data_IF_374861061423
#
_entry.id   IF_374861061423
#
_cell.length_a   1.000
_cell.length_b   1.000
_cell.length_c   1.000
_cell.angle_alpha   90.00
_cell.angle_beta   90.00
_cell.angle_gamma   90.00
#
_symmetry.space_group_name_H-M   'P 1'
#
loop_
_entity.id
_entity.type
_entity.pdbx_description
1 polymer ?
#
# COMPACT_ATOMS: atom_id res chain seq x y z
N UNK A 1 1.10 -15.21 9.93
CA UNK A 1 1.24 -15.17 8.32
C UNK A 1 0.41 -14.94 7.33
N UNK A 2 -0.05 -13.90 6.73
CA UNK A 2 -1.40 -13.86 5.88
C UNK A 2 -0.71 -14.99 4.66
N UNK A 3 -1.55 -15.76 4.34
CA UNK A 3 -1.14 -16.81 3.02
C UNK A 3 -2.30 -16.46 2.05
N UNK A 4 -1.48 -16.06 0.96
CA UNK A 4 -2.90 -15.97 0.17
C UNK A 4 -2.63 -15.08 -1.50
N UNK A 5 -1.58 -13.93 -0.52
CA UNK A 5 -1.59 -12.82 -1.13
C UNK A 5 -0.78 -12.81 -2.78
N UNK A 6 0.59 -13.32 -2.69
CA UNK A 6 1.56 -13.91 -3.86
C UNK A 6 0.54 -14.83 -4.34
N UNK A 7 -0.32 -15.71 -4.04
CA UNK A 7 -0.26 -16.55 -4.86
C UNK A 7 -1.78 -16.29 -5.65
N UNK A 8 -2.44 -15.39 -5.02
CA UNK A 8 -3.69 -14.61 -5.60
C UNK A 8 -3.09 -13.51 -6.80
N UNK A 9 -2.05 -12.82 -6.60
CA UNK A 9 -1.08 -12.19 -7.72
C UNK A 9 -0.51 -12.94 -8.81
N UNK A 10 -0.38 -14.06 -8.60
CA UNK A 10 0.42 -15.14 -8.95
C UNK A 10 -0.60 -15.51 -10.21
N UNK A 11 -2.05 -15.48 -9.51
CA UNK A 11 -3.11 -16.23 -10.34
C UNK A 11 -3.38 -15.24 -11.26
N UNK A 12 -3.69 -13.83 -10.52
CA UNK A 12 -4.18 -12.34 -11.85
C UNK A 12 -3.12 -12.01 -13.02
N UNK A 13 -2.09 -12.13 -12.47
CA UNK A 13 -0.83 -12.62 -13.58
C UNK A 13 -0.58 -13.58 -14.24
N UNK A 14 -1.69 -14.66 -14.62
CA UNK A 14 -1.59 -15.83 -15.20
C UNK A 14 -0.19 -16.51 -14.84
N UNK A 15 0.42 -16.59 -13.63
CA UNK A 15 1.96 -17.64 -13.19
C UNK A 15 1.20 -18.78 -12.96
N UNK A 16 0.24 -18.75 -12.31
CA UNK A 16 -0.38 -19.93 -11.67
C UNK A 16 -2.11 -20.25 -12.11
N UNK A 17 -2.18 -21.16 -12.26
CA UNK A 17 -3.24 -21.67 -12.73
C UNK A 17 -4.67 -21.07 -11.52
N UNK A 18 -5.85 -21.48 -11.98
CA UNK A 18 -6.95 -21.14 -11.43
C UNK A 18 -7.96 -22.06 -11.47
N UNK A 19 -8.11 -22.88 -10.41
CA UNK A 19 -8.94 -24.40 -10.27
C UNK A 19 -10.45 -24.19 -10.59
N UNK A 20 -10.83 -23.09 -10.00
CA UNK A 20 -12.29 -22.75 -9.72
C UNK A 20 -12.09 -21.18 -10.16
N UNK A 21 -13.20 -20.71 -10.73
CA UNK A 21 -13.60 -19.15 -11.07
C UNK A 21 -13.01 -18.54 -12.21
N UNK A 22 -13.35 -16.95 -12.26
CA UNK A 22 -12.65 -16.27 -13.57
C UNK A 22 -11.93 -14.89 -13.06
N UNK A 23 -10.99 -14.92 -13.69
CA UNK A 23 -10.22 -13.65 -13.72
C UNK A 23 -10.25 -12.90 -14.98
N UNK A 24 -10.79 -11.59 -14.87
CA UNK A 24 -11.08 -10.92 -16.11
C UNK A 24 -10.18 -9.62 -15.57
N UNK A 25 -9.17 -8.92 -17.10
CA UNK A 25 -8.77 -7.87 -17.08
C UNK A 25 -9.35 -7.38 -18.57
N UNK A 26 -9.12 -5.92 -18.39
CA UNK A 26 -10.13 -4.86 -19.37
C UNK A 26 -11.35 -5.87 -20.41
N UNK A 27 -12.13 -7.10 -19.35
CA UNK A 27 -13.10 -8.16 -19.78
C UNK A 27 -12.64 -9.56 -20.64
N UNK A 28 -11.13 -9.04 -20.53
CA UNK A 28 -10.20 -10.56 -21.31
C UNK A 28 -10.44 -11.72 -20.20
N UNK A 29 -10.63 -12.46 -20.14
CA UNK A 29 -10.40 -13.98 -18.99
C UNK A 29 -8.78 -14.32 -19.41
N UNK A 30 -8.52 -13.90 -17.96
CA UNK A 30 -6.90 -14.72 -17.97
C UNK A 30 -6.74 -15.53 -18.43
N UNK A 31 -7.93 -16.57 -18.39
CA UNK A 31 -7.10 -18.37 -18.67
C UNK A 31 -7.31 -18.52 -19.90
N UNK A 32 -8.72 -17.69 -21.02
CA UNK A 32 -9.05 -18.13 -22.38
C UNK A 32 -8.20 -17.15 -23.17
N UNK A 33 -7.89 -15.73 -22.81
CA UNK A 33 -7.60 -14.54 -23.60
C UNK A 33 -6.06 -14.35 -22.94
N UNK A 34 -5.72 -14.71 -22.64
CA UNK A 34 -4.19 -14.31 -21.47
C UNK A 34 -3.97 -13.35 -22.36
N UNK A 35 -3.05 -13.66 -23.34
CA UNK A 35 -2.35 -12.19 -24.54
C UNK A 35 -3.19 -10.79 -24.26
N UNK A 36 -4.48 -10.80 -24.58
CA UNK A 36 -5.12 -10.02 -24.89
C UNK A 36 -5.42 -9.45 -22.82
N UNK A 37 -5.56 -9.84 -22.17
CA UNK A 37 -5.82 -9.20 -20.85
C UNK A 37 -4.62 -8.95 -20.46
N UNK A 38 -3.75 -9.50 -20.75
CA UNK A 38 -1.76 -9.23 -20.32
C UNK A 38 -1.03 -7.76 -21.03
N UNK A 39 -1.75 -8.03 -21.74
CA UNK A 39 -1.18 -6.16 -23.43
C UNK A 39 -1.36 -5.56 -22.45
N UNK A 40 -2.26 -4.92 -21.22
CA UNK A 40 -1.95 -3.55 -20.98
C UNK A 40 -1.79 -4.18 -19.09
N UNK A 41 -0.99 -4.85 -18.93
CA UNK A 41 -0.57 -5.18 -17.59
C UNK A 41 0.69 -5.06 -16.95
N UNK A 42 1.41 -4.55 -16.39
CA UNK A 42 2.88 -4.52 -15.93
C UNK A 42 2.46 -5.06 -14.34
N UNK A 43 3.50 -5.91 -14.34
CA UNK A 43 3.55 -6.58 -12.76
C UNK A 43 4.71 -6.76 -12.18
N UNK A 44 5.22 -6.76 -11.08
CA UNK A 44 6.51 -7.17 -10.12
C UNK A 44 5.81 -8.43 -9.11
N UNK A 45 6.80 -9.33 -9.05
CA UNK A 45 6.38 -10.18 -8.30
C UNK A 45 7.69 -11.04 -7.08
N UNK A 46 7.28 -10.38 -6.08
CA UNK A 46 8.64 -10.59 -5.07
C UNK A 46 9.97 -9.72 -5.78
N UNK A 47 10.62 -9.48 -6.55
CA UNK A 47 11.47 -8.86 -6.66
C UNK A 47 12.17 -8.83 -8.51
N UNK A 48 12.19 -7.57 -9.53
CA UNK A 48 12.66 -7.42 -10.15
C UNK A 48 13.58 -8.23 -10.94
N UNK A 49 13.32 -8.98 -11.76
CA UNK A 49 14.64 -9.78 -11.91
C UNK A 49 15.31 -9.07 -13.28
N UNK A 50 15.98 -8.75 -12.95
CA UNK A 50 17.36 -7.15 -13.78
C UNK A 50 18.64 -8.00 -13.92
N UNK A 51 18.87 -8.28 -15.14
CA UNK A 51 20.38 -8.66 -15.62
C UNK A 51 21.22 -7.48 -14.60
N UNK A 52 21.93 -8.25 -13.51
CA UNK A 52 23.01 -7.67 -12.71
C UNK A 52 24.43 -6.66 -13.19
N UNK A 53 25.14 -7.46 -14.44
CA UNK A 53 26.29 -7.49 -15.37
C UNK A 53 25.76 -5.74 -16.42
N UNK A 54 24.87 -5.94 -16.78
CA UNK A 54 23.99 -4.99 -17.61
C UNK A 54 23.81 -3.54 -17.28
N UNK A 55 23.51 -2.57 -17.62
CA UNK A 55 23.32 -1.15 -17.37
C UNK A 55 21.77 -1.09 -17.01
N UNK A 56 21.18 -0.32 -16.20
CA UNK A 56 19.90 0.05 -16.41
C UNK A 56 19.14 0.25 -17.50
N UNK A 57 19.73 1.25 -18.25
CA UNK A 57 19.55 1.80 -20.18
C UNK A 57 19.57 0.49 -20.50
N UNK A 58 20.41 -0.74 -20.84
CA UNK A 58 20.29 -1.77 -21.19
C UNK A 58 19.25 -2.18 -20.75
N UNK A 59 19.02 -3.09 -19.73
CA UNK A 59 18.35 -3.66 -18.80
C UNK A 59 16.42 -3.11 -19.98
N UNK A 60 16.40 -2.21 -19.56
CA UNK A 60 15.32 -1.67 -20.23
C UNK A 60 15.30 -1.43 -21.93
N UNK A 61 16.45 -1.03 -22.72
CA UNK A 61 16.31 -1.56 -23.71
C UNK A 61 16.02 -3.16 -24.31
N UNK A 62 16.23 -4.13 -23.57
CA UNK A 62 16.14 -4.86 -23.43
C UNK A 62 14.47 -5.68 -23.52
N UNK A 63 14.17 -5.03 -22.78
CA UNK A 63 12.64 -5.54 -22.41
C UNK A 63 11.60 -4.52 -23.65
N UNK A 64 12.41 -3.10 -23.72
CA UNK A 64 11.47 -2.34 -24.69
C UNK A 64 11.52 -2.85 -26.27
N UNK A 65 12.63 -3.79 -26.73
CA UNK A 65 12.37 -4.66 -27.88
C UNK A 65 11.12 -5.64 -28.10
N UNK A 66 10.95 -6.27 -26.81
CA UNK A 66 10.15 -7.42 -26.85
C UNK A 66 8.45 -6.78 -27.23
N UNK A 67 8.30 -5.29 -26.30
CA UNK A 67 7.22 -4.54 -26.50
C UNK A 67 6.88 -3.34 -27.83
N UNK A 68 8.22 -3.86 -28.76
CA UNK A 68 8.20 -2.77 -29.97
C UNK A 68 8.12 -1.09 -29.06
N UNK A 69 8.68 -0.79 -28.02
CA UNK A 69 8.27 0.69 -27.47
C UNK A 69 9.39 1.62 -27.59
N UNK A 70 9.62 2.96 -27.98
CA UNK A 70 10.04 3.54 -28.55
C UNK A 70 11.79 4.40 -27.78
N UNK A 71 12.31 4.59 -27.99
CA UNK A 71 13.51 5.22 -26.98
C UNK A 71 12.82 6.74 -26.29
N UNK A 72 11.56 7.24 -26.47
CA UNK A 72 11.01 8.44 -26.21
C UNK A 72 10.61 8.06 -24.48
N UNK A 73 9.91 7.09 -24.98
CA UNK A 73 9.11 6.18 -23.96
C UNK A 73 10.34 5.41 -22.67
N UNK A 74 11.13 5.19 -23.16
CA UNK A 74 12.07 4.65 -22.48
C UNK A 74 12.93 6.03 -21.62
N UNK A 75 12.94 7.10 -22.54
CA UNK A 75 13.53 8.72 -21.35
C UNK A 75 12.37 8.80 -20.71
N UNK A 76 11.13 8.65 -20.67
CA UNK A 76 9.83 9.15 -20.15
C UNK A 76 9.78 8.44 -19.29
N UNK A 77 9.49 6.78 -18.82
CA UNK A 77 9.82 5.79 -17.67
C UNK A 77 11.09 6.42 -16.77
N UNK A 78 12.03 6.02 -17.45
CA UNK A 78 13.41 6.43 -16.69
C UNK A 78 13.11 7.78 -15.38
N UNK A 79 12.82 8.97 -16.29
CA UNK A 79 12.51 10.42 -15.65
C UNK A 79 11.35 9.73 -14.24
N UNK A 80 10.24 9.34 -14.88
CA UNK A 80 8.99 8.53 -13.78
C UNK A 80 9.81 8.26 -12.52
N UNK A 81 10.52 7.40 -12.35
CA UNK A 81 11.08 6.82 -11.47
C UNK A 81 12.71 7.49 -11.04
N UNK A 82 12.78 8.14 -11.15
CA UNK A 82 13.47 9.06 -10.67
C UNK A 82 15.29 8.19 -10.81
N UNK A 83 15.73 8.04 -12.24
CA UNK A 83 16.95 7.06 -12.49
C UNK A 83 17.84 8.39 -12.99
N UNK A 84 17.55 8.88 -14.12
CA UNK A 84 18.15 9.85 -14.69
C UNK A 84 19.58 9.39 -14.73
N UNK A 85 20.33 9.67 -13.54
CA UNK A 85 21.66 10.17 -13.14
C UNK A 85 22.20 8.88 -13.30
N UNK A 86 21.32 7.87 -12.95
CA UNK A 86 22.41 6.85 -13.09
C UNK A 86 21.74 5.60 -13.45
N UNK A 87 21.09 5.82 -14.70
CA UNK A 87 20.68 4.92 -15.57
C UNK A 87 21.82 4.45 -16.39
N UNK A 88 22.67 4.40 -16.73
CA UNK A 88 24.08 4.19 -16.87
C UNK A 88 24.84 2.84 -16.53
N UNK A 89 24.73 3.40 -15.55
CA UNK A 89 25.63 2.13 -14.19
C UNK A 89 25.02 1.07 -14.12
N UNK A 90 25.94 -0.22 -13.70
CA UNK A 90 25.59 -1.45 -13.28
C UNK A 90 24.48 -1.94 -12.89
N UNK A 91 23.65 -2.50 -13.35
CA UNK A 91 22.27 -2.70 -12.32
C UNK A 91 23.41 -3.89 -10.77
N UNK A 92 24.30 -4.15 -11.32
CA UNK A 92 24.97 -4.79 -9.92
C UNK A 92 25.53 -3.44 -8.55
N UNK A 93 25.43 -2.15 -8.77
CA UNK A 93 26.14 -1.07 -7.94
C UNK A 93 24.74 -0.73 -7.56
N UNK A 94 23.45 -0.94 -7.66
CA UNK A 94 22.36 -0.36 -7.78
C UNK A 94 21.82 -0.66 -6.16
N UNK A 95 21.17 0.11 -5.23
CA UNK A 95 20.97 -0.07 -4.08
C UNK A 95 19.71 -0.66 -4.18
N UNK A 96 18.53 -1.70 -3.51
CA UNK A 96 17.61 -2.27 -3.54
C UNK A 96 16.68 -1.08 -3.89
N UNK A 97 16.10 -0.01 -3.27
CA UNK A 97 15.36 1.02 -4.21
C UNK A 97 15.67 1.19 -5.55
N UNK A 98 16.85 1.33 -5.99
CA UNK A 98 16.83 1.42 -7.90
C UNK A 98 16.68 0.55 -8.28
N UNK A 99 17.17 -0.86 -7.84
CA UNK A 99 16.50 -2.18 -8.67
C UNK A 99 14.96 -2.21 -9.14
N UNK A 100 14.38 -1.82 -7.57
CA UNK A 100 12.38 -2.03 -7.17
C UNK A 100 11.98 -0.87 -8.46
N UNK A 101 12.85 0.21 -8.43
CA UNK A 101 11.77 1.68 -9.17
C UNK A 101 12.81 0.89 -10.90
N UNK A 102 13.66 0.13 -11.24
CA UNK A 102 14.19 -0.06 -12.51
C UNK A 102 13.07 -0.92 -12.94
N UNK A 103 12.72 -1.79 -12.12
CA UNK A 103 11.55 -3.15 -12.21
C UNK A 103 10.37 -2.25 -12.67
N UNK A 104 9.77 -1.31 -11.67
CA UNK A 104 8.77 -0.39 -12.47
C UNK A 104 9.57 0.02 -13.10
N UNK A 105 10.21 0.47 -13.70
CA UNK A 105 10.64 1.28 -15.12
C UNK A 105 10.21 -0.02 -16.50
N UNK A 106 10.10 -1.22 -15.56
CA UNK A 106 10.06 -1.99 -16.86
C UNK A 106 8.71 -2.36 -17.10
N UNK A 107 8.22 -2.19 -16.17
CA UNK A 107 6.89 -3.15 -16.33
C UNK A 107 5.84 -1.55 -16.56
N UNK A 108 6.50 -0.56 -16.74
CA UNK A 108 5.64 0.72 -17.29
C UNK A 108 5.95 0.76 -19.10
N UNK A 109 7.14 0.04 -19.27
CA UNK A 109 7.44 0.58 -20.33
C UNK A 109 6.68 0.30 -21.34
N UNK A 110 5.33 -0.63 -21.77
CA UNK A 110 4.21 -0.67 -22.75
C UNK A 110 2.90 0.22 -22.27
N UNK A 111 3.13 1.19 -21.41
CA UNK A 111 2.20 1.73 -20.86
C UNK A 111 0.60 0.96 -20.33
N UNK A 112 1.04 0.45 -19.13
CA UNK A 112 0.00 -0.40 -19.10
C UNK A 112 -1.27 0.32 -17.99
N UNK A 113 -2.17 -0.19 -18.37
CA UNK A 113 -3.23 0.45 -17.44
C UNK A 113 -3.64 0.07 -16.09
N UNK A 114 -3.03 -1.22 -16.05
CA UNK A 114 -3.05 -1.90 -14.72
C UNK A 114 -1.58 -2.26 -14.41
N UNK A 115 -1.43 -1.93 -12.96
CA UNK A 115 0.21 -2.26 -12.25
C UNK A 115 -0.20 -3.12 -11.42
N UNK A 116 0.32 -4.56 -10.99
CA UNK A 116 -0.05 -5.52 -9.98
C UNK A 116 1.38 -5.35 -9.77
N UNK A 117 1.72 -5.32 -8.13
CA UNK A 117 2.70 -5.23 -7.38
C UNK A 117 2.75 -6.28 -6.22
N UNK A 118 3.91 -7.09 -6.22
CA UNK A 118 3.57 -7.19 -4.87
C UNK A 118 4.67 -7.17 -4.19
N UNK A 119 4.27 -6.46 -3.02
CA UNK A 119 5.10 -6.07 -1.48
C UNK A 119 6.05 -5.29 -2.23
N UNK A 120 6.03 -4.06 -3.22
CA UNK A 120 7.41 -3.31 -3.96
C UNK A 120 7.66 -2.65 -3.01
N UNK A 121 7.53 -1.81 -1.46
CA UNK A 121 8.06 -1.68 -0.74
C UNK A 121 8.53 -2.15 0.21
N UNK A 122 8.66 -3.77 0.18
CA UNK A 122 9.87 -4.23 1.40
C UNK A 122 11.05 -3.98 1.07
N UNK A 123 11.78 -3.50 2.77
CA UNK A 123 12.92 -3.35 2.37
C UNK A 123 13.25 -2.09 2.14
N UNK A 124 12.62 -1.18 1.67
CA UNK A 124 12.97 0.25 1.53
C UNK A 124 13.28 0.54 2.44
N UNK A 125 13.80 1.82 2.77
CA UNK A 125 14.25 3.09 3.59
C UNK A 125 12.83 3.90 3.26
N UNK A 126 12.68 4.90 4.76
CA UNK A 126 11.39 6.00 4.47
C UNK A 126 11.71 6.51 2.92
N UNK A 127 12.65 6.95 2.82
CA UNK A 127 12.89 7.57 1.52
C UNK A 127 12.42 7.48 0.51
N UNK A 128 13.16 5.75 0.47
CA UNK A 128 12.36 5.02 -0.80
C UNK A 128 11.18 4.96 -1.11
N UNK A 129 10.61 4.61 0.13
CA UNK A 129 8.79 3.96 0.17
C UNK A 129 8.27 5.73 -0.10
N UNK A 130 8.68 6.72 0.38
CA UNK A 130 8.41 8.20 0.11
C UNK A 130 8.36 8.38 -1.46
N UNK A 131 9.37 7.77 -2.12
CA UNK A 131 9.48 8.51 -3.86
C UNK A 131 8.52 6.96 -4.23
N UNK A 132 8.49 6.13 -3.85
CA UNK A 132 7.31 5.41 -4.44
C UNK A 132 6.14 5.64 -4.14
N UNK A 133 5.92 5.85 -3.56
CA UNK A 133 4.23 6.89 -2.94
C UNK A 133 4.27 7.85 -4.19
N UNK A 134 5.05 8.79 -4.24
CA UNK A 134 4.83 9.77 -5.16
C UNK A 134 4.76 9.43 -6.97
N UNK A 135 5.49 8.71 -7.07
CA UNK A 135 5.39 7.34 -8.57
C UNK A 135 3.96 7.06 -8.49
N UNK A 136 3.03 6.47 -7.55
CA UNK A 136 2.11 5.49 -7.80
C UNK A 136 1.29 6.71 -7.87
N UNK A 137 1.37 8.00 -6.98
CA UNK A 137 -0.07 9.06 -7.23
C UNK A 137 0.44 9.72 -8.72
N UNK A 138 1.51 9.62 -9.19
CA UNK A 138 1.73 10.41 -10.78
C UNK A 138 0.82 9.55 -11.12
N UNK A 139 1.00 7.90 -11.26
CA UNK A 139 0.66 6.80 -12.00
C UNK A 139 -0.59 7.10 -12.29
N UNK A 140 -2.00 7.36 -11.12
CA UNK A 140 -3.50 7.14 -10.70
C UNK A 140 -3.80 8.66 -11.49
N UNK A 141 -3.01 9.82 -10.81
CA UNK A 141 -3.71 10.77 -12.23
C UNK A 141 -3.43 10.59 -13.35
N UNK A 142 -2.97 9.93 -13.67
CA UNK A 142 -2.79 9.67 -15.49
C UNK A 142 -3.57 8.48 -16.24
N UNK A 143 -4.51 7.74 -14.38
CA UNK A 143 -5.59 6.65 -15.06
C UNK A 143 -4.76 5.67 -15.22
N UNK A 144 -3.57 5.15 -14.34
CA UNK A 144 -3.26 3.95 -13.76
C UNK A 144 -4.03 2.98 -12.66
N UNK A 145 -4.54 2.13 -12.75
CA UNK A 145 -5.33 1.48 -11.67
C UNK A 145 -3.94 0.78 -11.53
N UNK A 146 -3.98 0.50 -9.76
CA UNK A 146 -2.54 -0.06 -9.24
C UNK A 146 -3.24 -0.68 -7.94
N UNK A 147 -2.52 -2.20 -8.13
CA UNK A 147 -2.68 -3.57 -7.14
C UNK A 147 -1.71 -3.53 -6.49
N UNK A 148 -1.72 -3.38 -5.53
CA UNK A 148 -0.81 -3.52 -4.37
C UNK A 148 -0.39 -4.38 -3.28
N UNK A 149 0.30 -5.36 -3.13
CA UNK A 149 -0.07 -6.46 -1.72
C UNK A 149 0.57 -5.92 -0.60
N UNK A 150 1.07 -5.88 0.91
CA UNK A 150 1.53 -5.42 1.92
C UNK A 150 1.20 -5.91 3.10
N UNK A 151 2.27 -5.64 3.85
CA UNK A 151 2.48 -6.43 4.99
C UNK A 151 2.49 -5.12 5.93
N UNK A 152 2.31 -3.84 4.91
CA UNK A 152 2.56 -2.46 5.77
C UNK A 152 1.51 -2.09 6.40
N UNK A 153 0.51 -2.02 6.69
CA UNK A 153 -1.03 -1.01 6.87
C UNK A 153 -1.00 0.44 7.04
N UNK A 154 0.37 1.36 7.49
CA UNK A 154 0.80 2.16 7.31
C UNK A 154 1.18 2.89 6.45
N UNK A 155 1.11 2.32 5.25
CA UNK A 155 1.97 2.54 3.99
C UNK A 155 0.91 2.49 2.93
N UNK A 156 -0.10 1.36 3.49
CA UNK A 156 -1.80 1.12 2.48
C UNK A 156 -2.22 2.43 2.95
N UNK A 157 -2.14 2.63 4.36
CA UNK A 157 -3.12 4.31 4.74
C UNK A 157 -2.96 5.19 4.03
N UNK A 158 -1.30 5.34 3.23
CA UNK A 158 -0.87 6.60 2.60
C UNK A 158 -1.37 6.29 1.15
N UNK A 159 -1.63 5.61 0.57
CA UNK A 159 -1.63 5.00 -0.64
C UNK A 159 -2.66 4.09 -1.37
N UNK A 160 -3.76 3.75 -0.76
CA UNK A 160 -4.80 3.05 -1.42
C UNK A 160 -6.01 4.17 -1.01
N UNK A 161 -6.59 3.50 -2.34
CA UNK A 161 -8.29 4.12 -2.03
C UNK A 161 -9.26 3.20 -1.30
N UNK A 162 -9.07 2.59 -1.96
CA UNK A 162 -9.81 0.97 -1.40
C UNK A 162 -8.67 -0.60 -0.99
N UNK A 163 -9.43 -1.20 0.06
CA UNK A 163 -8.43 -2.07 0.71
C UNK A 163 -9.51 -3.55 0.49
N UNK A 164 -8.36 -4.43 0.95
CA UNK A 164 -8.96 -5.84 0.13
C UNK A 164 -8.42 -6.88 1.49
N UNK A 165 -9.00 -6.92 2.36
CA UNK A 165 -8.44 -8.15 3.66
C UNK A 165 -8.70 -9.19 3.79
N UNK A 166 -7.49 -9.97 3.69
CA UNK A 166 -7.65 -11.17 3.22
C UNK A 166 -7.07 -12.14 4.37
N UNK A 167 -7.75 -13.33 4.86
CA UNK A 167 -7.53 -14.34 5.87
C UNK A 167 -7.54 -15.57 5.53
N UNK A 168 -6.59 -16.14 6.00
CA UNK A 168 -7.03 -17.65 5.79
C UNK A 168 -7.07 -17.89 4.10
N UNK A 169 -6.58 -16.85 3.39
CA UNK A 169 -7.14 -17.48 1.69
C UNK A 169 -8.01 -16.95 1.40
N UNK A 170 -9.42 -16.13 2.58
CA UNK A 170 -10.60 -15.70 1.76
C UNK A 170 -10.17 -14.33 1.91
N UNK A 171 -11.03 -13.24 1.11
CA UNK A 171 -11.51 -12.26 1.32
C UNK A 171 -12.66 -11.77 2.43
N UNK A 172 -12.11 -11.39 3.48
CA UNK A 172 -13.27 -11.33 4.90
C UNK A 172 -13.98 -9.88 4.31
N UNK A 173 -13.41 -8.79 3.80
CA UNK A 173 -13.74 -7.37 3.44
C UNK A 173 -13.35 -6.62 2.38
N UNK A 174 -14.22 -6.20 1.43
CA UNK A 174 -13.61 -4.90 0.32
C UNK A 174 -14.06 -3.45 0.86
N UNK A 175 -13.96 -2.59 1.06
CA UNK A 175 -13.97 -1.43 1.49
C UNK A 175 -13.20 0.03 0.73
N UNK A 176 -13.46 1.20 1.11
CA UNK A 176 -12.98 2.24 0.59
C UNK A 176 -12.09 2.37 2.03
N UNK A 177 -10.69 2.63 1.95
CA UNK A 177 -10.13 3.70 3.33
C UNK A 177 -10.83 4.01 4.21
N UNK A 178 -11.50 5.34 3.95
CA UNK A 178 -12.41 6.37 4.56
C UNK A 178 -12.93 5.42 5.43
N UNK A 179 -13.90 4.06 5.18
CA UNK A 179 -14.49 3.85 5.31
C UNK A 179 -14.31 2.84 6.44
N UNK A 180 -12.81 2.09 6.12
CA UNK A 180 -12.45 0.77 7.25
C UNK A 180 -11.73 2.24 8.23
N UNK A 181 -11.38 2.98 8.00
CA UNK A 181 -10.57 3.92 9.14
C UNK A 181 -12.08 4.41 9.69
N UNK A 182 -12.83 4.90 9.30
CA UNK A 182 -13.79 6.33 9.97
C UNK A 182 -15.24 5.36 9.98
N UNK A 183 -15.69 4.39 10.00
CA UNK A 183 -16.89 3.65 9.82
C UNK A 183 -17.44 2.93 11.12
N UNK A 184 -16.76 3.30 11.95
CA UNK A 184 -17.17 3.58 13.82
C UNK A 184 -17.90 4.17 14.48
N UNK A 185 -18.56 4.25 15.53
CA UNK A 185 -19.12 5.12 16.29
C UNK A 185 -18.70 5.77 17.64
N UNK A 186 -17.61 5.30 16.98
CA UNK A 186 -16.24 5.55 18.26
C UNK A 186 -14.94 5.91 17.66
N UNK A 187 -14.57 6.95 18.48
CA UNK A 187 -12.86 6.79 18.12
C UNK A 187 -11.96 6.39 19.27
N UNK A 188 -10.91 5.79 18.73
CA UNK A 188 -9.66 5.79 19.57
C UNK A 188 -8.86 7.30 20.12
N UNK A 189 -8.11 7.58 20.95
CA UNK A 189 -7.77 8.44 21.58
C UNK A 189 -6.38 8.38 22.12
N UNK A 190 -5.14 8.55 22.03
CA UNK A 190 -4.31 8.49 23.17
C UNK A 190 -4.24 10.17 23.52
N UNK A 191 -4.06 10.24 24.50
CA UNK A 191 -4.40 10.85 25.64
C UNK A 191 -3.14 11.32 26.85
N UNK A 192 -2.31 12.57 26.78
CA UNK A 192 -1.49 13.01 27.59
C UNK A 192 -1.63 14.28 28.41
N UNK A 193 -2.02 14.10 29.38
CA UNK A 193 -2.94 15.48 30.20
C UNK A 193 -2.40 15.60 31.34
N UNK A 194 -2.64 16.71 31.98
CA UNK A 194 -2.08 16.86 33.12
C UNK A 194 -2.83 16.01 34.70
N UNK A 195 -3.46 15.78 34.55
CA UNK A 195 -4.58 14.65 34.81
C UNK A 195 -4.99 13.96 34.34
N UNK A 196 -4.56 12.32 34.44
CA UNK A 196 -5.35 11.67 33.12
C UNK A 196 -6.08 10.69 33.89
N UNK A 197 -6.34 10.43 35.02
CA UNK A 197 -7.18 9.87 35.89
C UNK A 197 -8.81 10.83 35.80
N UNK A 198 -8.56 12.17 35.97
CA UNK A 198 -9.66 13.41 35.88
C UNK A 198 -9.85 13.25 34.29
N UNK A 199 -8.98 12.99 33.68
CA UNK A 199 -9.54 12.84 32.38
C UNK A 199 -10.72 12.27 31.87
N UNK A 200 -10.36 10.99 32.53
CA UNK A 200 -10.99 9.94 32.16
C UNK A 200 -12.56 10.10 32.52
N UNK A 201 -12.50 10.64 34.38
CA UNK A 201 -14.17 10.53 34.73
C UNK A 201 -14.88 11.34 34.12
N UNK A 202 -13.77 12.62 33.59
CA UNK A 202 -14.58 14.12 32.98
C UNK A 202 -15.30 13.48 31.48
N UNK A 203 -14.85 12.38 30.87
CA UNK A 203 -15.17 11.91 29.54
C UNK A 203 -15.92 10.90 29.33
N UNK A 204 -15.72 10.46 30.55
CA UNK A 204 -17.28 8.96 30.77
C UNK A 204 -16.65 7.87 29.71
N UNK A 205 -15.68 7.42 29.78
CA UNK A 205 -15.08 6.81 28.44
C UNK A 205 -14.81 5.53 28.27
N UNK A 206 -14.46 4.90 27.48
CA UNK A 206 -14.04 3.58 27.62
C UNK A 206 -12.73 3.54 27.60
N UNK A 207 -11.86 2.59 28.41
CA UNK A 207 -10.45 2.77 28.66
C UNK A 207 -9.76 1.71 27.93
N UNK A 208 -9.12 1.87 27.23
CA UNK A 208 -8.31 0.71 26.25
C UNK A 208 -7.32 0.27 26.96
N UNK A 209 -5.98 1.14 27.54
CA UNK A 209 -4.72 1.04 27.76
C UNK A 209 -4.35 2.63 29.02
N UNK A 210 -3.81 1.83 30.41
CA UNK A 210 -3.31 3.29 31.31
C UNK A 210 -1.91 2.73 31.52
N UNK A 211 -1.22 4.06 30.84
CA UNK A 211 0.28 3.95 31.40
C UNK A 211 0.66 5.06 32.35
N UNK A 212 1.72 5.35 32.45
CA UNK A 212 2.31 6.44 33.25
C UNK A 212 2.39 7.64 32.61
N UNK A 213 2.53 7.75 31.87
CA UNK A 213 2.22 8.90 30.75
C UNK A 213 1.36 9.88 30.22
N UNK A 214 0.52 7.84 29.41
CA UNK A 214 -0.51 8.57 28.81
C UNK A 214 -1.89 7.39 29.34
N UNK A 215 -2.87 8.21 28.61
CA UNK A 215 -4.19 6.86 28.55
C UNK A 215 -4.64 6.88 26.91
N UNK A 216 -4.89 5.56 26.74
CA UNK A 216 -5.68 5.39 25.50
C UNK A 216 -7.08 5.18 25.73
N UNK A 217 -8.41 5.86 25.07
CA UNK A 217 -9.61 5.80 25.41
C UNK A 217 -9.98 5.38 24.01
N UNK A 218 -11.72 5.50 24.18
CA UNK A 218 -12.55 5.04 23.53
C UNK A 218 -13.86 6.08 23.87
N UNK A 219 -14.20 6.97 22.74
CA UNK A 219 -15.35 7.84 22.90
C UNK A 219 -16.08 7.80 21.33
N UNK A 220 -16.96 8.55 21.88
CA UNK A 220 -18.67 8.70 20.41
C UNK A 220 -17.59 9.46 19.66
N UNK A 221 -18.25 9.86 18.82
CA UNK A 221 -17.19 10.40 17.13
C UNK A 221 -17.56 11.88 18.14
N UNK A 222 -18.37 12.91 18.44
CA UNK A 222 -19.14 13.99 18.71
C UNK A 222 -18.51 14.48 19.72
N UNK A 223 -18.12 14.21 20.53
CA UNK A 223 -17.32 14.67 21.76
C UNK A 223 -16.18 15.24 21.48
N UNK A 224 -16.22 16.97 21.63
CA UNK A 224 -15.20 17.81 22.15
C UNK A 224 -14.17 17.59 23.15
N UNK A 225 -13.45 16.92 23.02
CA UNK A 225 -12.42 16.58 24.28
C UNK A 225 -11.90 17.49 25.15
N UNK A 226 -11.25 18.25 23.69
CA UNK A 226 -10.45 19.35 24.18
C UNK A 226 -11.37 20.73 25.00
N UNK A 227 -12.95 20.77 24.76
CA UNK A 227 -13.58 22.04 25.02
C UNK A 227 -14.12 21.55 26.67
N UNK A 228 -14.26 19.95 26.84
CA UNK A 228 -14.13 19.81 28.17
C UNK A 228 -13.45 19.38 28.98
N UNK A 229 -12.31 19.13 28.84
CA UNK A 229 -10.89 19.20 29.80
C UNK A 229 -10.29 20.44 30.01
N UNK A 230 -10.12 21.09 29.07
CA UNK A 230 -9.66 22.96 28.91
C UNK A 230 -11.43 23.74 30.14
N UNK A 231 -11.97 23.15 30.11
CA UNK A 231 -13.33 23.81 31.47
C UNK A 231 -13.04 23.24 32.92
N UNK A 232 -12.00 22.28 32.97
CA UNK A 232 -12.03 22.01 34.07
C UNK A 232 -10.77 22.07 34.24
N UNK A 233 -9.60 22.98 33.77
CA UNK A 233 -8.74 23.51 33.54
C UNK A 233 -7.51 21.94 34.14
N UNK A 234 -7.66 21.29 33.44
CA UNK A 234 -6.82 20.21 32.72
C UNK A 234 -6.56 20.41 31.16
N UNK A 235 -4.66 20.32 31.96
CA UNK A 235 -3.96 20.51 30.54
C UNK A 235 -4.20 19.79 29.57
N UNK A 236 -3.67 19.83 28.22
CA UNK A 236 -3.83 18.57 27.04
C UNK A 236 -2.58 19.01 26.86
N UNK A 237 -1.39 18.09 26.73
CA UNK A 237 -0.03 17.78 26.50
C UNK A 237 -0.01 17.26 25.36
N UNK A 238 -0.60 16.31 24.64
CA UNK A 238 -0.65 15.57 23.39
C UNK A 238 -2.45 14.90 23.69
N UNK A 239 -2.84 14.76 22.32
CA UNK A 239 -3.80 14.33 21.71
C UNK A 239 -3.71 13.75 20.98
N UNK A 240 -3.87 12.27 20.14
CA UNK A 240 -3.97 11.47 18.80
C UNK A 240 -4.58 10.71 18.63
N UNK A 241 -5.58 11.06 17.41
CA UNK A 241 -6.77 9.97 17.04
C UNK A 241 -5.96 8.50 16.49
N UNK A 242 -6.08 8.12 17.31
CA UNK A 242 -5.70 6.46 17.17
C UNK A 242 -6.37 5.71 16.09
N UNK A 243 -7.59 6.08 15.48
CA UNK A 243 -7.53 5.75 14.34
C UNK A 243 -7.06 5.55 13.20
N UNK A 244 -6.58 4.01 12.88
CA UNK A 244 -5.26 3.52 12.01
C UNK A 244 -6.23 2.48 11.36
N UNK A 245 -5.44 1.64 10.14
CA UNK A 245 -6.17 0.71 9.10
C UNK A 245 -5.64 -0.32 10.26
N UNK A 246 -4.37 -0.22 10.84
CA UNK A 246 -3.88 -1.29 11.93
C UNK A 246 -4.49 -1.67 12.86
N UNK A 247 -5.50 -0.27 13.87
CA UNK A 247 -6.74 -0.76 14.66
C UNK A 247 -7.69 -1.60 13.73
N UNK A 248 -8.30 -1.14 13.06
CA UNK A 248 -9.43 -1.45 12.24
C UNK A 248 -8.94 -3.06 11.76
N UNK A 249 -7.66 -3.65 11.02
CA UNK A 249 -7.54 -4.91 10.45
C UNK A 249 -7.20 -5.79 11.78
N UNK A 250 -6.98 -5.59 12.83
CA UNK A 250 -7.09 -5.81 14.11
C UNK A 250 -8.08 -6.70 14.58
N UNK A 251 -9.24 -5.65 14.32
CA UNK A 251 -10.38 -6.17 14.69
C UNK A 251 -11.19 -7.41 14.40
N UNK A 252 -11.28 -7.25 12.82
CA UNK A 252 -11.29 -7.65 11.25
C UNK A 252 -10.80 -9.15 11.47
N UNK A 253 -9.63 -9.18 11.76
CA UNK A 253 -8.46 -10.54 12.33
C UNK A 253 -9.34 -11.26 13.23
N UNK A 254 -9.40 -10.66 14.54
CA UNK A 254 -10.23 -11.46 15.45
C UNK A 254 -11.59 -11.97 15.30
N UNK A 255 -12.40 -11.09 14.32
CA UNK A 255 -13.84 -11.71 14.56
C UNK A 255 -13.92 -12.86 13.36
N UNK A 256 -12.65 -12.99 12.72
CA UNK A 256 -13.20 -14.44 11.76
C UNK A 256 -12.35 -15.51 12.53
N UNK A 257 -11.98 -15.22 13.81
CA UNK A 257 -11.05 -16.28 14.05
C UNK A 257 -11.86 -17.15 15.38
N UNK A 258 -13.30 -16.78 15.25
CA UNK A 258 -14.36 -17.20 16.16
C UNK A 258 -15.53 -18.09 14.77
#
# INVERSE_FOLDING_TARGET
MVHGKTTTIKMILGMLYIDSGSIKINSFDVKHDFEKAMENVGGIVESPDLYGYMSGLDNLKLFARVHKVSKKRINEVVKLVNLDSRIKDKVSKYSLGMKQRLGLAVSLLHNPKLLVLDEPTNGLDPAGMKEFRDIFKKLAAKGVSIFISSHLLSEMQMMCDKIAVLDNGKIIKIETLDDAINNEDFVEYRLVTSDNNKSIELLNCEVIDIKDKFVDIKLTKDLDIASVLVKENIRIYEMYKNNNLESAFLKLTKESGK
#
